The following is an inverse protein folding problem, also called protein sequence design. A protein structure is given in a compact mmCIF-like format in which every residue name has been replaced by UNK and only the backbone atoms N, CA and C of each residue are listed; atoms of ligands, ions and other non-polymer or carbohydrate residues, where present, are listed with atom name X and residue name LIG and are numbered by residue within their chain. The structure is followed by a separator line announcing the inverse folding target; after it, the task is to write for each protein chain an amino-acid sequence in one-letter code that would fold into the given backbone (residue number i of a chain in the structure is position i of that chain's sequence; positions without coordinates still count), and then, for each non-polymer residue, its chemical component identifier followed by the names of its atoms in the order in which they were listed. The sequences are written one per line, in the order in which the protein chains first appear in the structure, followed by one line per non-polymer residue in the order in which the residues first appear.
data_IF_408110249492
#
_entry.id   IF_408110249492
#
_cell.length_a   1.000
_cell.length_b   1.000
_cell.length_c   1.000
_cell.angle_alpha   90.00
_cell.angle_beta   90.00
_cell.angle_gamma   90.00
#
_symmetry.space_group_name_H-M   'P 1'
#
loop_
_entity.id
_entity.type
_entity.pdbx_description
1 polymer ?
#
# COMPACT_ATOMS: atom_id res chain seq x y z
N UNK A 1 -0.60 8.81 15.84
CA UNK A 1 -1.58 7.69 15.60
C UNK A 1 -2.05 6.75 14.41
N UNK A 2 -0.28 6.48 13.74
CA UNK A 2 -0.64 5.84 12.65
C UNK A 2 -0.97 4.08 12.80
N UNK A 3 -0.58 3.71 14.21
CA UNK A 3 -0.53 2.20 14.27
C UNK A 3 -2.31 1.92 14.70
N UNK A 4 -2.86 2.81 14.57
CA UNK A 4 -4.77 2.46 14.85
C UNK A 4 -5.30 2.89 13.49
N UNK A 5 -4.81 3.20 12.14
CA UNK A 5 -5.17 3.82 11.03
C UNK A 5 -5.37 2.58 10.67
N UNK A 6 -6.37 1.98 10.12
CA UNK A 6 -6.40 0.66 9.57
C UNK A 6 -6.54 0.88 7.62
N UNK A 7 -5.53 -0.46 7.39
CA UNK A 7 -5.45 -0.50 6.02
C UNK A 7 -6.40 -1.67 5.50
N UNK A 8 -6.68 -1.31 3.98
CA UNK A 8 -7.65 -2.13 3.40
C UNK A 8 -6.77 -2.74 2.20
N UNK A 9 -6.40 -4.04 2.14
CA UNK A 9 -5.96 -5.01 1.06
C UNK A 9 -6.52 -5.22 -0.14
N UNK A 10 -6.86 -4.64 -1.16
CA UNK A 10 -6.99 -4.87 -2.71
C UNK A 10 -6.63 -6.29 -3.43
N UNK A 11 -6.86 -7.16 -3.85
CA UNK A 11 -6.73 -8.33 -3.75
C UNK A 11 -5.76 -9.53 -2.86
N UNK A 12 -6.12 -9.10 -2.09
CA UNK A 12 -5.75 -10.04 -0.33
C UNK A 12 -5.73 -11.57 -0.92
N UNK A 13 -6.85 -12.34 -1.94
CA UNK A 13 -6.97 -13.53 -1.90
C UNK A 13 -5.53 -14.42 -2.88
N UNK A 14 -5.23 -12.93 -3.69
CA UNK A 14 -4.19 -13.47 -4.84
C UNK A 14 -3.05 -14.33 -3.89
N UNK A 15 -2.14 -14.51 -4.37
CA UNK A 15 -0.73 -15.40 -3.65
C UNK A 15 -0.12 -14.00 -3.60
N UNK A 16 0.02 -13.40 -4.46
CA UNK A 16 1.27 -12.14 -3.79
C UNK A 16 0.45 -11.23 -3.16
N UNK A 17 -0.80 -10.62 -3.31
CA UNK A 17 -1.69 -9.76 -1.82
C UNK A 17 -1.39 -10.84 -0.65
N UNK A 18 -1.84 -11.92 -0.71
CA UNK A 18 -2.07 -12.74 0.42
C UNK A 18 -0.46 -12.60 1.10
N UNK A 19 0.62 -13.19 0.41
CA UNK A 19 1.70 -13.12 1.11
C UNK A 19 1.93 -11.48 1.95
N UNK A 20 1.92 -10.52 0.89
CA UNK A 20 2.66 -9.51 1.48
C UNK A 20 1.64 -8.91 2.74
N UNK A 21 0.30 -9.19 2.50
CA UNK A 21 -0.53 -8.85 3.66
C UNK A 21 -0.64 -9.58 5.27
N UNK A 22 -0.06 -11.12 5.00
CA UNK A 22 0.54 -11.61 6.05
C UNK A 22 1.58 -10.80 6.61
N UNK A 23 2.78 -10.44 6.21
CA UNK A 23 4.32 -9.74 6.10
C UNK A 23 3.56 -8.80 6.78
N UNK A 24 2.36 -7.64 6.41
CA UNK A 24 2.22 -6.32 6.86
C UNK A 24 1.21 -6.56 8.15
N UNK A 25 0.77 -7.49 7.94
CA UNK A 25 0.04 -8.02 10.02
C UNK A 25 0.95 -8.16 10.97
N UNK A 26 2.08 -9.54 10.36
CA UNK A 26 3.13 -9.85 11.15
C UNK A 26 3.97 -8.53 11.84
N UNK A 27 4.13 -7.74 10.67
CA UNK A 27 5.05 -6.25 11.44
C UNK A 27 4.23 -5.76 11.92
N UNK A 28 2.90 -5.59 12.65
CA UNK A 28 2.20 -4.85 13.33
C UNK A 28 0.98 -3.74 12.63
N UNK A 29 1.11 -4.07 11.06
CA UNK A 29 0.25 -2.95 10.26
C UNK A 29 -1.49 -3.77 10.42
N UNK A 30 -2.08 -2.79 10.88
CA UNK A 30 -3.65 -2.97 11.20
C UNK A 30 -4.03 -3.20 9.75
N UNK A 31 -4.20 -4.25 9.45
CA UNK A 31 -4.62 -4.72 8.06
C UNK A 31 -5.96 -4.99 8.57
N UNK A 32 -7.82 -4.33 8.20
CA UNK A 32 -8.30 -4.42 8.97
C UNK A 32 -10.00 -4.71 8.19
N UNK A 33 -9.18 -4.80 6.48
CA UNK A 33 -10.47 -5.56 5.63
C UNK A 33 -9.96 -6.27 4.87
N UNK A 34 -10.08 -6.84 3.90
CA UNK A 34 -9.79 -7.41 2.22
C UNK A 34 -10.82 -7.19 1.12
N UNK A 35 -10.28 -6.73 0.23
CA UNK A 35 -11.42 -6.62 -1.12
C UNK A 35 -10.89 -7.81 -2.45
N UNK A 36 -12.08 -8.48 -2.47
CA UNK A 36 -11.70 -9.38 -3.82
C UNK A 36 -12.99 -9.62 -4.04
N UNK A 37 -13.32 -9.41 -5.50
CA UNK A 37 -15.12 -8.89 -6.02
C UNK A 37 -14.92 -10.91 -5.93
N UNK A 38 -16.35 -11.53 -5.01
CA UNK A 38 -17.03 -12.81 -5.43
C UNK A 38 -16.61 -13.68 -4.08
N UNK A 39 -15.76 -13.22 -3.14
CA UNK A 39 -15.31 -13.59 -1.78
C UNK A 39 -15.37 -12.98 -0.68
N UNK A 40 -16.38 -12.13 -0.86
CA UNK A 40 -17.08 -11.54 0.50
C UNK A 40 -17.83 -12.35 1.26
N UNK A 41 -17.64 -11.94 2.32
CA UNK A 41 -17.89 -12.92 3.33
C UNK A 41 -16.98 -13.80 4.29
N UNK A 42 -15.90 -14.02 3.16
CA UNK A 42 -15.08 -14.90 3.58
C UNK A 42 -13.92 -14.23 4.56
N UNK A 43 -13.17 -15.09 5.11
CA UNK A 43 -11.98 -14.12 6.21
C UNK A 43 -10.41 -14.69 5.59
N UNK A 44 -9.58 -13.50 5.75
CA UNK A 44 -8.37 -13.95 5.29
C UNK A 44 -7.33 -14.00 6.69
N UNK A 45 -6.82 -15.12 7.04
CA UNK A 45 -5.89 -15.69 8.02
C UNK A 45 -7.25 -16.12 9.48
N UNK A 46 -8.43 -16.52 9.31
CA UNK A 46 -9.21 -16.53 9.95
C UNK A 46 -10.08 -15.13 10.82
N UNK A 47 -9.61 -13.90 10.77
CA UNK A 47 -9.59 -12.42 11.76
C UNK A 47 -10.19 -11.82 10.41
N UNK A 48 -9.24 -11.58 9.31
CA UNK A 48 -9.59 -10.12 8.69
C UNK A 48 -11.05 -10.27 7.62
N UNK A 49 -11.65 -9.48 7.83
CA UNK A 49 -12.92 -10.22 6.54
C UNK A 49 -12.56 -9.18 5.24
N UNK A 50 -12.98 -10.17 4.62
CA UNK A 50 -12.74 -9.99 2.95
C UNK A 50 -14.57 -9.57 2.38
N UNK A 51 -14.63 -8.51 1.74
CA UNK A 51 -15.68 -7.97 1.36
C UNK A 51 -15.42 -8.20 -0.23
N UNK A 52 -16.52 -7.50 -1.41
CA UNK A 52 -16.83 -7.24 -2.31
C UNK A 52 -16.35 -6.25 -3.55
N UNK A 53 -16.38 -5.33 -2.58
CA UNK A 53 -15.87 -4.03 -2.97
C UNK A 53 -15.30 -3.09 -1.75
N UNK A 54 -14.81 -1.49 -2.35
CA UNK A 54 -14.28 -1.21 -1.42
C UNK A 54 -15.49 -0.19 -0.63
N UNK A 55 -16.65 -0.10 -0.97
CA UNK A 55 -17.47 0.60 -0.68
C UNK A 55 -17.88 -0.21 0.85
N UNK A 56 -18.13 -1.29 0.52
CA UNK A 56 -18.72 -2.44 1.63
C UNK A 56 -17.36 -1.85 2.82
N UNK A 57 -16.11 -2.23 2.25
CA UNK A 57 -15.35 -2.14 3.31
C UNK A 57 -15.29 -1.25 4.16
N UNK A 58 -15.09 0.01 3.52
CA UNK A 58 -15.06 1.52 3.78
C UNK A 58 -16.21 1.64 4.84
N UNK A 59 -17.26 1.38 4.64
CA UNK A 59 -18.67 1.30 5.25
C UNK A 59 -17.88 0.53 6.81
N UNK A 60 -17.95 -0.56 6.77
CA UNK A 60 -17.54 -1.30 7.70
C UNK A 60 -16.51 -0.94 9.25
N UNK A 61 -15.01 -0.23 8.21
CA UNK A 61 -14.25 0.00 8.97
C UNK A 61 -13.72 1.37 9.06
N UNK A 62 -14.58 2.27 8.22
CA UNK A 62 -14.15 3.96 8.18
C UNK A 62 -12.64 3.99 7.80
N UNK A 63 -11.72 3.17 7.53
CA UNK A 63 -10.54 3.72 7.09
C UNK A 63 -10.15 4.17 5.79
N UNK A 64 -8.89 4.96 5.86
CA UNK A 64 -8.77 5.81 5.06
C UNK A 64 -7.49 5.83 4.21
N UNK A 65 -6.83 4.70 3.95
CA UNK A 65 -6.15 3.88 3.90
C UNK A 65 -6.26 2.55 2.81
N UNK A 66 -5.50 2.44 1.40
CA UNK A 66 -5.74 1.18 0.99
C UNK A 66 -4.71 0.90 0.40
N UNK A 67 -3.92 -0.37 -0.19
CA UNK A 67 -3.05 -0.94 -0.50
C UNK A 67 -3.57 -1.79 -1.78
N UNK A 68 -3.29 -1.35 -2.80
CA UNK A 68 -3.27 -2.78 -4.51
C UNK A 68 -2.44 -3.44 -5.12
N UNK A 69 -2.72 -4.75 -4.69
CA UNK A 69 -2.06 -5.92 -5.55
C UNK A 69 -2.45 -6.71 -6.52
N UNK A 70 -3.80 -6.17 -7.31
CA UNK A 70 -4.41 -6.77 -8.72
C UNK A 70 -3.58 -6.52 -9.76
N UNK A 71 -3.65 -7.29 -10.36
CA UNK A 71 -2.63 -7.26 -12.23
C UNK A 71 -2.66 -5.75 -12.59
N UNK A 72 -2.03 -5.32 -13.46
CA UNK A 72 -1.71 -3.98 -13.88
C UNK A 72 -3.11 -3.62 -14.63
N UNK A 73 -3.97 -4.98 -15.24
CA UNK A 73 -4.80 -4.53 -16.16
C UNK A 73 -6.13 -4.03 -15.62
N UNK A 74 -5.97 -4.15 -14.07
CA UNK A 74 -7.70 -4.18 -13.03
C UNK A 74 -6.95 -2.82 -11.88
N UNK A 75 -5.61 -1.88 -12.46
CA UNK A 75 -5.74 -1.26 -11.67
C UNK A 75 -6.28 -0.13 -11.51
N UNK A 76 -6.84 0.29 -12.57
CA UNK A 76 -7.98 1.26 -13.11
C UNK A 76 -8.97 0.98 -12.30
N UNK A 77 -9.47 -0.13 -12.35
CA UNK A 77 -10.82 0.19 -11.57
C UNK A 77 -10.41 -0.33 -10.32
N UNK A 78 -9.46 -0.91 -9.41
CA UNK A 78 -9.29 -0.38 -8.24
C UNK A 78 -8.82 0.38 -7.46
N UNK A 79 -8.36 1.45 -8.34
CA UNK A 79 -8.02 2.82 -8.28
C UNK A 79 -9.08 4.09 -7.92
N UNK A 80 -10.36 3.57 -8.74
CA UNK A 80 -11.26 4.22 -9.19
C UNK A 80 -12.47 3.73 -7.68
N UNK A 81 -12.21 2.63 -7.60
CA UNK A 81 -13.73 1.88 -6.08
C UNK A 81 -12.60 2.42 -5.09
N UNK A 82 -11.19 2.56 -4.91
CA UNK A 82 -11.34 3.12 -3.49
C UNK A 82 -10.99 4.74 -3.53
N UNK A 83 -10.94 5.06 -4.61
CA UNK A 83 -11.03 7.12 -4.40
C UNK A 83 -12.11 7.27 -4.23
N UNK A 84 -13.40 6.54 -5.07
CA UNK A 84 -14.42 7.13 -4.82
C UNK A 84 -15.32 6.37 -3.32
N UNK A 85 -14.72 5.61 -2.76
CA UNK A 85 -15.19 5.08 -1.33
C UNK A 85 -14.79 6.09 -0.35
N UNK A 86 -13.69 6.73 -0.48
CA UNK A 86 -13.24 7.99 0.48
C UNK A 86 -12.07 7.41 0.52
N UNK A 87 -11.04 6.87 0.32
CA UNK A 87 -9.58 6.32 0.49
C UNK A 87 -9.11 7.70 0.38
N UNK A 88 -7.76 8.04 1.21
CA UNK A 88 -7.27 9.68 0.92
C UNK A 88 -6.08 8.93 0.75
N UNK A 89 -5.03 7.84 1.01
CA UNK A 89 -4.28 7.41 0.65
C UNK A 89 -3.89 5.95 -0.18
N UNK A 90 -3.52 5.87 -1.62
CA UNK A 90 -3.51 4.46 -1.94
C UNK A 90 -2.15 4.38 -2.35
N UNK A 91 -1.81 2.79 -1.71
CA UNK A 91 -0.53 3.00 -2.22
C UNK A 91 -0.53 1.38 -3.23
N UNK A 92 -0.03 1.66 -4.53
CA UNK A 92 -0.41 0.92 -5.49
C UNK A 92 1.36 0.28 -6.25
N UNK A 93 0.91 -1.52 -5.84
CA UNK A 93 2.27 -2.10 -6.03
C UNK A 93 2.44 -2.47 -7.48
N UNK A 94 1.31 -2.59 -8.55
CA UNK A 94 1.26 -3.60 -9.69
C UNK A 94 2.58 -2.24 -10.24
N UNK A 95 3.35 -2.93 -11.29
CA UNK A 95 4.16 -2.80 -12.53
C UNK A 95 3.48 -2.99 -14.04
N UNK A 96 4.03 -2.12 -14.78
CA UNK A 96 3.57 -2.52 -16.10
C UNK A 96 2.09 -1.42 -16.63
N UNK A 97 1.53 -1.26 -15.38
CA UNK A 97 0.14 0.14 -15.32
C UNK A 97 0.32 0.73 -16.11
N UNK A 98 -0.61 1.21 -17.80
CA UNK A 98 -0.50 1.98 -18.66
C UNK A 98 -0.89 3.31 -18.09
N UNK A 99 0.28 3.98 -18.89
CA UNK A 99 0.23 5.09 -18.60
C UNK A 99 -0.78 5.76 -18.58
N UNK A 100 -1.37 5.53 -19.25
CA UNK A 100 -3.28 6.23 -19.55
C UNK A 100 -3.67 6.10 -18.61
N UNK A 101 -3.99 4.91 -17.49
CA UNK A 101 -4.95 4.51 -16.59
C UNK A 101 -3.98 5.02 -15.15
N UNK A 102 -2.49 5.26 -15.34
CA UNK A 102 -1.91 6.41 -14.43
C UNK A 102 -2.41 7.67 -14.54
N UNK A 103 -2.31 8.53 -15.36
CA UNK A 103 -2.74 9.78 -15.88
C UNK A 103 -3.89 9.68 -15.23
N UNK A 104 -5.29 8.59 -15.54
CA UNK A 104 -6.34 8.77 -14.64
C UNK A 104 -6.80 8.64 -13.45
N UNK A 105 -6.00 7.59 -12.80
CA UNK A 105 -6.18 7.69 -11.64
C UNK A 105 -5.73 8.64 -10.60
N UNK A 106 -4.44 9.15 -10.87
CA UNK A 106 -3.76 10.55 -10.49
C UNK A 106 -4.76 11.65 -10.74
N UNK A 107 -5.13 11.74 -11.83
CA UNK A 107 -6.69 12.73 -12.12
C UNK A 107 -7.64 12.63 -10.81
N UNK A 108 -8.11 11.43 -11.09
CA UNK A 108 -9.32 11.54 -10.03
C UNK A 108 -8.65 11.58 -8.64
N UNK A 109 -7.51 11.15 -8.35
CA UNK A 109 -7.08 11.48 -6.52
C UNK A 109 -6.70 12.43 -6.20
N UNK A 110 -6.28 13.50 -7.38
CA UNK A 110 -6.48 15.06 -7.05
C UNK A 110 -8.09 15.52 -6.82
N UNK A 111 -8.85 14.97 -7.65
CA UNK A 111 -10.51 15.83 -7.24
C UNK A 111 -10.65 15.23 -6.40
N UNK A 112 -10.56 14.15 -5.40
CA UNK A 112 -11.27 13.62 -4.36
C UNK A 112 -9.96 13.73 -3.08
N UNK A 113 -8.97 15.07 -3.11
CA UNK A 113 -8.20 15.63 -2.70
C UNK A 113 -7.32 13.78 -1.61
N UNK A 114 -6.96 13.01 -2.39
CA UNK A 114 -6.16 11.66 -2.10
C UNK A 114 -4.82 11.38 -2.40
N UNK A 115 -4.40 10.86 -2.05
CA UNK A 115 -2.38 10.49 -2.67
C UNK A 115 -2.70 9.24 -3.18
N UNK A 116 -1.60 8.97 -4.02
CA UNK A 116 -1.32 7.85 -4.98
C UNK A 116 -0.08 7.52 -4.77
N UNK A 117 0.91 6.69 -3.85
CA UNK A 117 1.99 6.33 -4.02
C UNK A 117 1.73 4.89 -4.97
N UNK A 118 2.89 5.03 -6.00
CA UNK A 118 3.06 4.37 -7.29
C UNK A 118 2.20 4.78 -8.45
N UNK A 119 1.90 4.34 -9.43
CA UNK A 119 1.92 2.38 -9.28
C UNK A 119 3.98 2.29 -9.02
N UNK A 120 3.79 1.07 -9.11
CA UNK A 120 5.75 0.22 -9.39
C UNK A 120 6.30 0.88 -8.22
N UNK A 121 5.74 0.23 -7.18
CA UNK A 121 6.25 1.07 -5.71
C UNK A 121 6.12 -0.11 -4.52
N UNK A 122 7.39 -0.19 -3.73
CA UNK A 122 7.50 -0.98 -2.45
C UNK A 122 6.89 -0.87 -1.73
N UNK A 123 6.42 0.52 -1.35
CA UNK A 123 5.32 1.02 -0.70
C UNK A 123 6.20 1.82 0.58
N UNK A 124 5.59 2.05 1.83
CA UNK A 124 5.84 2.85 2.47
C UNK A 124 5.85 1.85 4.02
N UNK A 125 7.25 2.39 4.72
CA UNK A 125 7.50 2.08 5.81
C UNK A 125 8.06 3.04 6.79
N UNK A 126 7.26 2.99 8.04
CA UNK A 126 7.82 3.83 9.44
C UNK A 126 8.63 2.54 10.27
N UNK A 127 9.69 2.12 10.03
CA UNK A 127 10.32 1.53 11.39
C UNK A 127 9.92 1.25 12.35
N UNK A 128 9.68 -0.15 12.95
CA UNK A 128 9.03 -0.25 14.01
C UNK A 128 7.71 -0.21 14.37
N UNK A 129 7.27 0.55 13.45
CA UNK A 129 5.46 1.28 13.45
C UNK A 129 4.97 0.32 12.67
N UNK A 130 4.79 0.57 11.19
CA UNK A 130 3.85 0.44 10.37
C UNK A 130 4.77 -0.15 8.65
N UNK A 131 4.33 -1.33 8.38
CA UNK A 131 4.77 -1.60 6.40
C UNK A 131 3.16 -1.53 5.68
N UNK A 132 3.81 -0.57 4.71
CA UNK A 132 2.37 -0.52 3.95
C UNK A 132 2.60 -0.84 2.53
N UNK A 133 2.86 -2.20 2.15
CA UNK A 133 3.83 -2.46 0.90
C UNK A 133 4.90 -3.80 0.91
N UNK A 134 5.78 -4.05 -0.15
CA UNK A 134 6.64 -5.16 0.13
C UNK A 134 7.85 -5.01 0.67
N UNK A 135 8.39 -3.70 1.70
CA UNK A 135 9.65 -4.04 1.31
C UNK A 135 9.90 -4.76 2.81
N UNK A 136 10.99 -5.71 2.84
CA UNK A 136 11.43 -6.64 3.69
C UNK A 136 11.74 -5.58 5.01
N UNK A 137 11.76 -6.29 6.28
CA UNK A 137 11.81 -5.30 7.47
C UNK A 137 13.70 -4.88 7.78
N UNK A 138 14.20 -5.97 7.10
CA UNK A 138 15.87 -6.03 7.89
C UNK A 138 16.85 -4.44 7.37
N UNK A 139 16.87 -3.80 6.39
CA UNK A 139 17.53 -2.97 5.86
C UNK A 139 17.02 -1.07 6.30
N UNK A 140 16.17 -1.68 7.25
CA UNK A 140 14.96 -0.28 8.42
C UNK A 140 15.18 -0.49 9.84
N UNK A 141 15.64 0.79 10.31
CA UNK A 141 15.81 0.89 11.58
C UNK A 141 15.45 2.19 11.60
N UNK A 142 14.59 2.33 13.12
CA UNK A 142 13.82 3.64 13.94
C UNK A 142 14.98 5.08 13.86
N UNK A 143 14.60 5.87 13.34
CA UNK A 143 15.64 7.20 13.00
C UNK A 143 15.20 8.28 12.80
N UNK A 144 15.72 9.25 12.42
CA UNK A 144 15.64 10.72 11.98
C UNK A 144 16.10 11.06 10.40
N UNK A 145 15.93 10.16 9.98
CA UNK A 145 16.10 10.42 8.46
C UNK A 145 14.90 10.48 7.40
N UNK A 146 14.23 10.94 6.60
CA UNK A 146 13.10 10.62 5.36
C UNK A 146 14.09 9.82 4.62
N UNK A 147 13.69 8.92 3.83
CA UNK A 147 14.04 8.52 2.69
C UNK A 147 13.49 8.36 1.48
N UNK A 148 13.09 9.25 0.42
CA UNK A 148 11.89 8.86 -0.48
C UNK A 148 12.97 8.74 -1.45
N UNK A 149 12.33 7.80 -2.54
CA UNK A 149 12.95 7.37 -3.95
C UNK A 149 11.99 6.75 -4.84
N UNK A 150 12.41 7.26 -6.06
CA UNK A 150 11.67 6.76 -7.33
C UNK A 150 12.29 4.95 -7.58
N UNK A 151 13.36 5.13 -7.13
CA UNK A 151 14.01 3.09 -7.30
C UNK A 151 13.69 2.62 -6.02
N UNK A 152 13.02 1.25 -6.47
CA UNK A 152 13.06 0.26 -5.26
C UNK A 152 14.35 -0.20 -4.80
N UNK A 153 15.48 0.01 -5.57
CA UNK A 153 16.86 -0.36 -4.97
C UNK A 153 17.55 0.00 -4.19
N UNK A 154 17.26 1.24 -4.92
CA UNK A 154 18.54 2.55 -4.38
C UNK A 154 17.78 2.73 -2.85
N UNK A 155 16.90 2.55 -2.71
CA UNK A 155 16.21 2.51 -1.16
C UNK A 155 16.41 1.59 -0.51
N UNK A 156 16.38 0.72 -0.44
CA UNK A 156 17.51 -0.29 -0.03
C UNK A 156 18.36 -0.12 0.62
N UNK A 157 19.34 0.06 -0.57
CA UNK A 157 20.88 0.19 -0.25
C UNK A 157 21.34 1.67 0.82
N UNK A 158 20.42 2.86 -0.04
CA UNK A 158 20.96 4.03 1.16
C UNK A 158 19.69 3.77 2.54
N UNK A 159 19.05 2.86 2.37
CA UNK A 159 18.27 2.61 4.19
C UNK A 159 19.33 1.59 4.92
N UNK A 160 19.56 0.56 4.15
CA UNK A 160 20.54 -0.46 4.78
C UNK A 160 22.14 0.81 4.92
N UNK A 161 22.79 1.74 4.09
CA UNK A 161 23.49 2.37 4.92
C UNK A 161 23.38 3.51 5.78
N UNK A 162 22.33 3.93 5.75
CA UNK A 162 22.18 4.31 7.00
C UNK A 162 21.97 3.77 8.36
N UNK A 163 21.40 2.41 8.44
CA UNK A 163 21.01 1.70 9.48
C UNK A 163 22.74 1.40 9.91
N UNK A 164 22.96 0.83 9.35
CA UNK A 164 24.95 0.70 9.78
C UNK A 164 25.58 1.65 10.04
N UNK A 165 24.99 2.64 9.47
CA UNK A 165 25.73 4.01 10.09
C UNK A 165 25.21 4.97 11.70
N UNK A 166 24.19 3.89 11.92
CA UNK A 166 23.77 4.51 12.98
C UNK A 166 22.28 5.29 13.15
N UNK A 167 22.30 5.64 11.96
CA UNK A 167 21.35 6.88 11.91
C UNK A 167 19.86 6.62 12.04
N UNK A 168 19.12 5.66 10.89
CA UNK A 168 18.02 5.13 11.31
C UNK A 168 17.17 5.64 10.46
N UNK A 169 15.92 5.28 9.81
CA UNK A 169 14.65 6.17 9.43
C UNK A 169 13.08 6.27 9.97
N UNK A 170 12.62 7.69 9.93
CA UNK A 170 11.70 8.54 10.54
C UNK A 170 10.64 7.91 9.64
N UNK A 171 11.00 7.62 7.85
CA UNK A 171 9.81 7.59 7.27
C UNK A 171 10.74 6.69 5.84
N UNK A 172 10.24 5.85 5.26
CA UNK A 172 11.14 5.90 4.26
C UNK A 172 9.88 5.43 3.17
N UNK A 173 9.63 6.02 1.61
CA UNK A 173 8.89 5.85 0.60
C UNK A 173 9.05 5.43 -0.54
N UNK A 174 8.60 4.62 -1.10
CA UNK A 174 9.04 4.01 -2.64
C UNK A 174 7.84 4.94 -3.27
N UNK A 175 8.26 5.79 -4.24
CA UNK A 175 7.29 7.08 -4.95
C UNK A 175 6.78 5.85 -6.46
N UNK A 176 7.64 5.43 -6.70
CA UNK A 176 7.40 4.41 -7.67
C UNK A 176 7.93 4.56 -9.10
N UNK A 177 8.39 3.19 -9.43
CA UNK A 177 9.32 3.43 -11.12
C UNK A 177 8.08 3.99 -11.76
N UNK A 178 6.82 3.85 -11.92
CA UNK A 178 6.54 5.10 -13.12
C UNK A 178 6.26 6.12 -13.83
N UNK A 179 6.56 6.30 -15.39
CA UNK A 179 6.90 7.61 -15.45
C UNK A 179 6.48 8.45 -15.55
N UNK A 180 4.91 8.62 -14.54
CA UNK A 180 4.34 9.54 -15.07
C UNK A 180 4.06 10.59 -13.43
N UNK A 181 4.70 9.58 -12.54
CA UNK A 181 4.78 10.08 -10.90
C UNK A 181 5.95 10.73 -10.77
#
# INVERSE_FOLDING_TARGET
DYEKKGVIVQGITGSYGSLHAKQMIAYGTNVVAGVTPGKGGQKFEGTVPIYNSMQEAVNATNAKISIIFVPAKFFLGAAKDALNSGIKLLVAIPEHVPIRDTMEALDLAKQKGAVIIGPNTPGIMIPELIKIGIMPPMPFKAGKIAVLSKSGTLLYEISDALTNAGFGQSITIGIGGDPVN
#
